data_IF_993899604799
#
_entry.id   IF_993899604799
#
_cell.length_a   1.000
_cell.length_b   1.000
_cell.length_c   1.000
_cell.angle_alpha   90.00
_cell.angle_beta   90.00
_cell.angle_gamma   90.00
#
_symmetry.space_group_name_H-M   'P 1'
#
loop_
_entity.id
_entity.type
_entity.pdbx_description
1 polymer ?
#
# COMPACT_ATOMS: atom_id res chain seq x y z
N UNK A 1 -1.80 -3.89 16.78
CA UNK A 1 -2.49 -3.40 15.29
C UNK A 1 -2.68 -4.38 14.54
N UNK A 2 -3.92 -3.93 13.71
CA UNK A 2 -4.14 -4.90 12.56
C UNK A 2 -3.60 -4.19 11.37
N UNK A 3 -2.39 -5.06 10.85
CA UNK A 3 -1.71 -3.88 9.50
C UNK A 3 -2.16 -4.51 8.48
N UNK A 4 -2.86 -4.06 7.32
CA UNK A 4 -3.21 -4.10 5.68
C UNK A 4 -1.85 -4.02 5.08
N UNK A 5 -0.95 -4.64 4.36
CA UNK A 5 -0.21 -4.43 3.76
C UNK A 5 -0.59 -5.02 2.00
N UNK A 6 -0.67 -3.96 1.36
CA UNK A 6 -1.04 -3.62 -0.34
C UNK A 6 0.12 -3.59 -1.21
N UNK A 7 0.07 -4.70 -1.36
CA UNK A 7 1.25 -5.07 -2.71
C UNK A 7 0.61 -5.16 -3.70
N UNK A 8 1.16 -3.93 -4.44
CA UNK A 8 0.82 -3.75 -6.21
C UNK A 8 2.01 -3.78 -7.26
N UNK A 9 2.76 -5.55 -6.68
CA UNK A 9 3.45 -6.10 -7.66
C UNK A 9 3.00 -7.11 -8.38
N UNK A 10 3.05 -7.10 -9.27
CA UNK A 10 2.18 -8.16 -10.22
C UNK A 10 3.05 -9.42 -10.27
N UNK A 11 3.95 -9.37 -9.80
CA UNK A 11 5.25 -10.57 -9.35
C UNK A 11 5.34 -10.75 -8.49
N UNK A 12 6.05 -12.28 -7.82
CA UNK A 12 6.44 -12.52 -6.75
C UNK A 12 7.89 -12.32 -6.49
N UNK A 13 8.21 -11.39 -7.06
CA UNK A 13 10.08 -10.85 -6.79
C UNK A 13 10.25 -9.69 -5.72
N UNK A 14 10.85 -8.87 -5.62
CA UNK A 14 11.43 -8.06 -4.93
C UNK A 14 10.41 -7.21 -3.69
N UNK A 15 9.86 -6.47 -4.73
CA UNK A 15 8.31 -6.16 -3.80
C UNK A 15 7.87 -6.83 -2.83
N UNK A 16 7.51 -8.09 -3.21
CA UNK A 16 6.91 -9.34 -2.16
C UNK A 16 7.80 -9.69 -1.76
N UNK A 17 8.82 -9.88 -1.65
CA UNK A 17 10.47 -10.49 -0.60
C UNK A 17 10.15 -8.65 0.38
N UNK A 18 10.16 -8.06 0.18
CA UNK A 18 9.92 -6.43 0.69
C UNK A 18 9.16 -6.44 1.82
N UNK A 19 7.43 -7.05 1.35
CA UNK A 19 6.56 -6.90 2.26
C UNK A 19 6.32 -7.73 3.11
N UNK A 20 7.17 -9.49 2.60
CA UNK A 20 6.96 -10.36 3.96
C UNK A 20 8.19 -10.33 4.83
N UNK A 21 9.73 -9.53 4.56
CA UNK A 21 10.21 -8.95 5.41
C UNK A 21 9.13 -8.06 6.21
N UNK A 22 8.74 -6.95 5.92
CA UNK A 22 7.78 -6.69 6.78
C UNK A 22 7.02 -6.81 7.85
N UNK A 23 5.90 -7.75 7.44
CA UNK A 23 5.22 -8.71 7.85
C UNK A 23 5.99 -9.45 8.85
N UNK A 24 6.85 -10.42 8.69
CA UNK A 24 7.78 -11.11 9.79
C UNK A 24 8.22 -9.83 11.08
N UNK A 25 8.32 -8.93 10.56
CA UNK A 25 8.76 -7.97 11.67
C UNK A 25 7.72 -7.08 12.68
N UNK A 26 7.03 -7.10 11.81
CA UNK A 26 5.79 -6.64 12.22
C UNK A 26 4.87 -7.59 13.18
N UNK A 27 4.54 -8.96 12.99
CA UNK A 27 4.41 -10.09 13.43
C UNK A 27 4.80 -10.54 14.78
N UNK A 28 6.17 -10.54 14.98
CA UNK A 28 7.49 -11.07 15.83
C UNK A 28 7.05 -9.52 17.16
N UNK A 29 6.45 -8.75 16.31
CA UNK A 29 6.08 -7.00 17.33
C UNK A 29 4.76 -7.38 17.98
N UNK A 30 4.28 -8.34 17.80
CA UNK A 30 3.13 -9.22 17.84
C UNK A 30 1.69 -8.49 17.20
N UNK A 31 1.82 -7.54 16.14
CA UNK A 31 0.94 -7.30 15.18
C UNK A 31 0.39 -8.34 14.45
N UNK A 32 -1.33 -8.13 13.68
CA UNK A 32 -1.59 -9.27 13.28
C UNK A 32 -1.42 -8.54 11.68
N UNK A 33 -1.33 -9.00 10.84
CA UNK A 33 -0.86 -8.31 9.20
C UNK A 33 -1.85 -9.54 8.31
N UNK A 34 -2.20 -8.72 7.55
CA UNK A 34 -2.51 -9.06 6.34
C UNK A 34 -1.89 -9.01 4.79
N UNK A 35 -1.31 -9.92 4.30
CA UNK A 35 -1.04 -8.94 2.85
C UNK A 35 -1.71 -9.37 1.56
N UNK A 36 -2.45 -8.50 1.11
CA UNK A 36 -3.28 -8.06 -0.16
C UNK A 36 -2.41 -7.95 -1.02
N UNK A 37 -2.82 -8.80 -2.61
CA UNK A 37 -2.09 -9.03 -3.87
C UNK A 37 -2.48 -7.90 -4.71
N UNK A 38 -2.79 -6.51 -4.43
CA UNK A 38 -3.72 -6.05 -4.95
C UNK A 38 -2.66 -6.01 -6.61
N UNK A 39 -1.37 -6.37 -7.11
CA UNK A 39 -0.81 -6.06 -8.53
C UNK A 39 -1.41 -7.33 -9.31
N UNK A 40 -2.72 -8.01 -8.75
CA UNK A 40 -3.33 -9.20 -9.26
C UNK A 40 -4.75 -9.00 -9.33
N UNK A 41 -5.11 -8.25 -8.65
CA UNK A 41 -6.67 -7.82 -8.26
C UNK A 41 -6.65 -7.25 -9.80
N UNK A 42 -8.61 -7.27 -10.70
CA UNK A 42 -8.87 -6.43 -11.68
C UNK A 42 -9.94 -4.94 -10.59
N UNK A 43 -8.71 -3.57 -10.79
CA UNK A 43 -9.50 -2.81 -10.17
C UNK A 43 -9.13 -1.85 -10.90
N UNK A 44 -10.44 -0.96 -11.46
CA UNK A 44 -10.75 -0.09 -12.44
C UNK A 44 -10.42 1.32 -11.77
N UNK A 45 -10.26 2.14 -12.62
CA UNK A 45 -9.65 3.82 -11.98
C UNK A 45 -10.53 4.23 -11.63
N UNK A 46 -11.23 5.67 -11.03
CA UNK A 46 -11.88 6.11 -10.45
C UNK A 46 -12.80 6.77 -11.73
N UNK A 47 -13.85 6.55 -12.20
CA UNK A 47 -14.79 7.33 -13.16
C UNK A 47 -15.14 8.52 -12.56
N UNK A 48 -14.94 9.42 -11.21
CA UNK A 48 -15.17 10.47 -10.82
C UNK A 48 -17.38 10.33 -11.23
N UNK A 49 -17.62 9.64 -11.02
CA UNK A 49 -18.98 9.79 -11.31
C UNK A 49 -20.06 9.84 -10.27
N UNK A 50 -19.65 9.93 -8.92
CA UNK A 50 -20.22 10.74 -7.87
C UNK A 50 -21.27 9.65 -7.37
N UNK A 51 -21.41 8.68 -8.09
CA UNK A 51 -22.25 7.97 -7.03
C UNK A 51 -22.38 7.44 -5.57
N UNK A 52 -20.72 7.40 -5.69
CA UNK A 52 -20.96 7.05 -3.87
C UNK A 52 -20.73 7.84 -2.86
N UNK A 53 -20.98 8.99 -3.38
CA UNK A 53 -20.99 10.26 -2.22
C UNK A 53 -22.72 10.74 -2.65
N UNK A 54 -23.60 9.80 -3.60
CA UNK A 54 -24.58 10.25 -3.40
C UNK A 54 -25.66 8.68 -2.82
N UNK A 55 -26.52 8.36 -4.24
CA UNK A 55 -26.80 7.00 -4.06
C UNK A 55 -26.20 5.68 -3.83
N UNK A 56 -25.21 5.66 -3.51
CA UNK A 56 -23.92 4.28 -3.04
C UNK A 56 -23.57 4.80 -2.19
N UNK A 57 -23.76 5.62 -1.18
CA UNK A 57 -23.42 5.54 0.32
C UNK A 57 -22.54 5.11 0.82
N UNK A 58 -21.33 5.73 0.35
CA UNK A 58 -19.82 4.81 0.28
C UNK A 58 -19.25 3.84 -0.19
N UNK A 59 -20.58 3.02 -1.81
CA UNK A 59 -19.72 2.18 -2.09
C UNK A 59 -19.78 2.71 -3.56
N UNK A 60 -18.84 2.05 -4.04
CA UNK A 60 -18.67 2.50 -5.81
C UNK A 60 -19.27 1.61 -6.66
N UNK A 61 -20.00 2.61 -7.84
CA UNK A 61 -20.57 1.98 -8.73
C UNK A 61 -20.29 0.54 -9.62
N UNK A 62 -18.93 0.74 -9.50
CA UNK A 62 -17.76 -0.44 -10.44
C UNK A 62 -17.97 -1.52 -9.46
N UNK A 63 -18.46 -2.90 -10.53
CA UNK A 63 -18.52 -4.24 -9.52
C UNK A 63 -17.06 -4.76 -10.09
N UNK A 64 -15.96 -4.38 -9.42
CA UNK A 64 -14.92 -5.75 -9.58
C UNK A 64 -13.64 -5.71 -8.17
N UNK A 65 -12.62 -5.86 -7.96
CA UNK A 65 -11.87 -6.53 -6.83
C UNK A 65 -11.75 -5.32 -5.79
N UNK A 66 -12.08 -4.08 -5.96
CA UNK A 66 -12.02 -3.23 -5.05
C UNK A 66 -13.24 -3.53 -3.59
N UNK A 67 -14.18 -4.51 -3.47
CA UNK A 67 -14.91 -4.56 -2.80
C UNK A 67 -14.24 -5.73 -1.43
N UNK A 68 -12.89 -6.32 -2.41
CA UNK A 68 -12.09 -7.57 -1.37
C UNK A 68 -11.00 -6.79 -0.51
N UNK A 69 -10.58 -4.99 -1.15
CA UNK A 69 -9.96 -4.06 -0.65
C UNK A 69 -10.30 -3.45 0.88
N UNK A 70 -12.08 -3.41 0.82
CA UNK A 70 -12.62 -2.43 1.55
C UNK A 70 -12.09 -2.81 3.24
N UNK A 71 -11.76 -3.69 3.26
CA UNK A 71 -12.11 -4.55 4.85
C UNK A 71 -10.66 -3.84 5.21
N UNK A 72 -9.69 -3.91 4.42
CA UNK A 72 -8.34 -3.27 4.42
C UNK A 72 -8.54 -1.61 5.00
N UNK A 73 -9.61 -1.10 4.34
CA UNK A 73 -9.24 0.26 4.36
C UNK A 73 -9.99 0.74 5.39
N UNK A 74 -11.18 -0.16 5.99
CA UNK A 74 -12.44 0.22 6.84
C UNK A 74 -11.90 -0.36 8.42
N UNK A 75 -10.91 -1.51 8.30
CA UNK A 75 -10.88 -2.10 10.00
C UNK A 75 -9.19 -2.00 10.41
N UNK A 76 -8.03 -2.01 9.30
CA UNK A 76 -6.58 -1.45 9.64
C UNK A 76 -6.53 -0.48 10.43
N UNK A 77 -5.45 -0.43 11.53
CA UNK A 77 -5.33 0.32 12.15
C UNK A 77 -3.81 1.34 11.45
N UNK A 78 -2.97 0.39 10.44
CA UNK A 78 -2.46 1.05 9.70
C UNK A 78 -2.52 0.46 8.32
N UNK A 79 -2.02 0.97 7.25
CA UNK A 79 -1.46 0.71 6.00
C UNK A 79 -0.29 0.50 5.18
N UNK A 80 -0.06 -0.18 4.93
CA UNK A 80 1.34 -0.54 4.72
C UNK A 80 1.41 -0.72 2.54
N UNK A 81 1.81 0.64 2.01
CA UNK A 81 1.47 0.22 0.43
C UNK A 81 3.22 -0.11 0.03
N UNK A 82 3.20 -1.05 -0.78
CA UNK A 82 4.36 -1.63 -1.34
C UNK A 82 4.26 -1.51 -2.78
N UNK A 83 5.74 -1.17 -3.82
CA UNK A 83 4.95 -1.26 -5.29
C UNK A 83 6.42 -1.70 -5.81
N UNK A 84 6.69 -1.81 -6.43
CA UNK A 84 7.61 -1.24 -7.42
C UNK A 84 7.48 -0.15 -8.49
N UNK A 85 8.46 0.21 -8.57
CA UNK A 85 8.92 1.80 -9.44
C UNK A 85 8.44 1.34 -11.03
N UNK A 86 7.31 1.84 -11.80
CA UNK A 86 7.21 2.36 -13.16
C UNK A 86 7.20 3.19 -13.71
N UNK A 87 7.98 3.79 -14.21
CA UNK A 87 7.89 4.87 -15.13
C UNK A 87 8.02 6.13 -14.04
N UNK A 88 8.51 6.01 -12.61
CA UNK A 88 8.94 6.90 -11.51
C UNK A 88 7.93 6.82 -10.61
N UNK A 89 6.60 6.16 -11.12
CA UNK A 89 5.02 5.84 -9.95
C UNK A 89 5.03 4.57 -9.48
N UNK A 90 4.38 4.18 -8.69
CA UNK A 90 3.82 2.83 -8.22
C UNK A 90 2.91 1.93 -9.53
N UNK A 91 2.86 0.98 -9.45
CA UNK A 91 2.16 0.47 -10.12
C UNK A 91 0.49 1.09 -10.91
N UNK A 92 0.08 0.90 -12.49
CA UNK A 92 -1.56 1.06 -12.01
C UNK A 92 -2.39 0.54 -11.03
N UNK A 93 -1.99 -0.77 -10.85
CA UNK A 93 -2.93 -1.32 -9.88
C UNK A 93 -2.76 -0.51 -8.46
N UNK A 94 -1.82 -0.50 -8.16
CA UNK A 94 -1.72 0.55 -6.55
C UNK A 94 -2.62 1.52 -7.11
N UNK A 95 -2.09 2.36 -7.87
CA UNK A 95 -2.95 3.51 -8.10
C UNK A 95 -3.78 3.63 -8.62
N UNK A 96 -5.07 2.52 -8.78
CA UNK A 96 -6.02 2.51 -9.21
C UNK A 96 -6.74 2.14 -7.37
N UNK A 97 -6.13 1.79 -6.79
CA UNK A 97 -6.44 1.22 -5.23
C UNK A 97 -6.68 2.20 -4.73
N UNK A 98 -5.85 3.52 -4.43
CA UNK A 98 -5.49 4.59 -4.12
C UNK A 98 -6.78 5.46 -4.43
N UNK A 99 -7.10 5.43 -5.86
CA UNK A 99 -7.91 6.95 -6.49
C UNK A 99 -9.25 6.13 -5.72
N UNK A 100 -9.23 4.85 -5.85
CA UNK A 100 -10.38 4.16 -5.71
C UNK A 100 -11.31 4.58 -3.93
N UNK A 101 -10.18 4.67 -3.10
CA UNK A 101 -10.50 5.21 -1.56
C UNK A 101 -11.18 6.52 -1.35
N UNK A 102 -11.60 7.20 -3.02
CA UNK A 102 -12.49 8.23 -3.15
C UNK A 102 -13.82 7.67 -1.84
N UNK A 103 -14.45 6.71 -2.84
CA UNK A 103 -16.01 6.36 -2.33
C UNK A 103 -15.98 6.20 -0.80
N UNK A 104 -14.74 6.20 -0.15
CA UNK A 104 -15.44 6.00 1.16
C UNK A 104 -14.37 7.75 2.17
N UNK A 105 -14.17 8.28 1.07
CA UNK A 105 -13.31 9.74 1.46
C UNK A 105 -11.77 9.41 1.98
N UNK A 106 -12.10 8.72 3.14
CA UNK A 106 -10.52 7.95 3.32
C UNK A 106 -10.66 7.09 4.44
N UNK A 107 -9.54 6.50 4.85
CA UNK A 107 -9.34 5.01 5.42
C UNK A 107 -10.26 5.22 6.98
N UNK A 108 -10.65 3.88 7.03
CA UNK A 108 -12.09 4.83 8.63
C UNK A 108 -11.50 4.60 9.61
N UNK A 109 -10.60 3.85 9.84
CA UNK A 109 -10.19 3.13 11.11
C UNK A 109 -8.19 3.45 11.29
N UNK A 110 -7.66 3.06 10.13
CA UNK A 110 -6.15 3.22 9.85
C UNK A 110 -5.81 5.01 10.70
N UNK A 111 -4.89 4.98 11.01
CA UNK A 111 -4.13 6.13 11.54
C UNK A 111 -3.07 6.06 10.84
N UNK A 112 -2.10 4.84 10.62
CA UNK A 112 -1.00 5.33 10.25
C UNK A 112 -0.70 4.80 8.75
N UNK A 113 0.48 5.13 7.85
CA UNK A 113 0.58 4.08 6.90
C UNK A 113 2.22 4.40 6.71
N UNK A 114 3.08 3.45 6.17
CA UNK A 114 4.09 3.54 5.17
C UNK A 114 4.51 2.71 4.02
N UNK A 115 5.29 3.01 3.21
CA UNK A 115 5.52 3.08 1.93
C UNK A 115 6.81 2.34 1.58
N UNK A 116 6.66 1.06 1.14
CA UNK A 116 7.94 0.10 0.67
C UNK A 116 7.76 0.16 -0.53
N UNK A 117 9.16 0.28 -1.68
CA UNK A 117 9.20 0.47 -2.90
C UNK A 117 10.45 -0.13 -3.67
N UNK A 118 10.48 -0.72 -4.61
CA UNK A 118 11.10 -1.74 -5.37
C UNK A 118 11.86 -0.49 -6.48
N UNK A 119 12.84 -0.43 -6.55
CA UNK A 119 13.32 -0.09 -8.35
C UNK A 119 14.22 -0.93 -8.86
N UNK A 120 14.98 -0.98 -10.65
CA UNK A 120 15.81 -1.37 -11.01
C UNK A 120 17.36 0.15 -10.76
N UNK A 121 16.56 1.34 -10.59
CA UNK A 121 17.34 2.24 -10.68
C UNK A 121 17.40 3.72 -9.41
N UNK A 122 16.52 3.36 -8.61
CA UNK A 122 16.59 4.07 -7.47
C UNK A 122 15.92 5.65 -7.78
N UNK A 123 14.96 5.98 -8.61
CA UNK A 123 14.09 7.45 -8.66
C UNK A 123 12.97 7.37 -7.74
N UNK A 124 12.53 7.18 -6.48
CA UNK A 124 11.44 7.31 -5.93
C UNK A 124 10.75 8.56 -5.86
N UNK A 125 11.74 9.83 -5.84
CA UNK A 125 11.01 11.12 -5.45
C UNK A 125 9.40 11.10 -5.83
N UNK A 126 9.30 10.84 -7.13
CA UNK A 126 7.57 11.26 -7.99
C UNK A 126 6.55 10.27 -7.28
N UNK A 127 7.28 8.70 -6.69
CA UNK A 127 6.15 7.85 -5.82
C UNK A 127 6.15 8.54 -4.61
N UNK A 128 6.85 8.92 -4.14
CA UNK A 128 7.46 9.25 -2.36
C UNK A 128 6.26 10.48 -2.06
N UNK A 129 6.59 11.31 -2.93
CA UNK A 129 5.86 12.60 -2.80
C UNK A 129 4.17 12.63 -3.04
N UNK A 130 3.70 11.68 -3.82
CA UNK A 130 2.57 10.99 -3.87
C UNK A 130 1.74 10.70 -2.84
N UNK A 131 2.61 9.61 -2.17
CA UNK A 131 2.58 8.61 -0.99
C UNK A 131 2.31 10.13 -0.03
N UNK A 132 3.11 10.75 0.51
CA UNK A 132 2.81 11.26 1.20
C UNK A 132 1.82 12.26 1.12
N UNK A 133 1.21 12.82 -0.22
CA UNK A 133 0.04 13.72 -0.29
C UNK A 133 -0.59 12.90 0.15
N UNK A 134 -1.35 12.04 -0.33
CA UNK A 134 -2.09 10.77 0.01
C UNK A 134 -2.09 10.95 1.82
N UNK A 135 -0.97 10.22 2.20
CA UNK A 135 -1.13 10.06 3.45
C UNK A 135 -1.30 11.74 4.47
N UNK A 136 -1.09 12.86 3.61
CA UNK A 136 -1.33 14.10 4.32
C UNK A 136 -2.97 14.43 4.21
N UNK A 137 -3.79 14.34 3.15
CA UNK A 137 -5.02 14.31 2.78
C UNK A 137 -5.80 13.42 3.47
N UNK A 138 -5.47 12.05 3.34
CA UNK A 138 -6.32 10.95 4.33
C UNK A 138 -6.27 11.26 5.73
N UNK A 139 -5.45 12.19 6.21
CA UNK A 139 -4.89 11.92 7.64
C UNK A 139 -4.08 10.93 8.49
N UNK A 140 -3.34 10.87 8.01
CA UNK A 140 -2.86 9.30 8.35
C UNK A 140 -0.90 10.23 8.12
N UNK A 141 -0.85 9.68 9.75
CA UNK A 141 0.63 9.88 9.84
C UNK A 141 1.65 8.81 9.11
N UNK A 142 2.68 9.19 8.47
CA UNK A 142 3.59 8.38 7.88
C UNK A 142 4.50 8.01 8.47
N UNK A 143 5.14 6.30 8.97
CA UNK A 143 5.91 6.22 9.73
C UNK A 143 7.04 5.81 9.18
N UNK A 144 7.06 6.14 7.39
CA UNK A 144 8.53 5.95 7.12
C UNK A 144 8.79 5.48 5.40
N UNK A 145 9.39 5.23 5.01
CA UNK A 145 9.35 4.57 3.56
C UNK A 145 10.92 4.21 3.45
N UNK A 146 10.37 2.77 2.86
CA UNK A 146 11.87 1.91 2.82
C UNK A 146 11.79 1.74 1.23
N UNK A 147 13.38 1.93 0.75
CA UNK A 147 13.40 2.16 -0.88
C UNK A 147 14.86 0.88 -0.83
N UNK A 148 14.82 0.06 -1.80
CA UNK A 148 15.51 -1.15 -2.31
C UNK A 148 15.79 -0.85 -3.78
N UNK A 149 17.07 -1.07 -4.32
CA UNK A 149 17.44 -0.61 -5.62
C UNK A 149 18.31 -1.96 -5.88
N UNK A 150 18.10 -2.17 -7.87
CA UNK A 150 19.04 -3.30 -8.03
C UNK A 150 19.45 -4.54 -7.62
N UNK A 151 20.54 -4.82 -6.80
CA UNK A 151 20.57 -6.10 -6.48
C UNK A 151 20.17 -6.14 -5.16
N UNK A 152 20.01 -5.21 -4.35
CA UNK A 152 19.62 -4.26 -3.21
C UNK A 152 18.52 -5.17 -2.56
N UNK A 153 18.00 -5.22 -3.24
CA UNK A 153 16.17 -5.50 -3.69
C UNK A 153 15.78 -6.37 -2.96
N UNK A 154 16.83 -7.44 -2.58
CA UNK A 154 16.39 -9.09 -2.26
C UNK A 154 17.60 -9.56 -1.03
N UNK A 155 18.44 -8.30 -0.60
CA UNK A 155 19.69 -8.54 -0.02
C UNK A 155 19.59 -8.80 1.27
N UNK A 156 20.00 -9.42 2.16
CA UNK A 156 18.94 -10.35 3.34
C UNK A 156 19.96 -8.72 4.17
N UNK A 157 20.72 -8.00 3.89
CA UNK A 157 20.77 -6.78 4.71
C UNK A 157 19.65 -5.58 4.62
N UNK A 158 18.96 -5.84 3.26
CA UNK A 158 17.92 -4.88 3.31
C UNK A 158 16.88 -5.67 3.95
N UNK A 159 16.70 -6.99 3.65
CA UNK A 159 15.48 -7.20 4.22
C UNK A 159 15.23 -7.49 5.96
N UNK A 160 16.32 -7.35 6.32
CA UNK A 160 16.60 -7.12 7.90
C UNK A 160 16.82 -6.28 8.36
N UNK A 161 17.07 -4.87 7.48
CA UNK A 161 16.40 -3.20 8.02
C UNK A 161 15.19 -3.10 7.81
N UNK A 162 14.48 -3.80 6.76
CA UNK A 162 12.95 -3.64 6.39
C UNK A 162 12.20 -4.38 7.78
N UNK A 163 12.30 -5.34 8.26
CA UNK A 163 12.48 -6.19 9.49
C UNK A 163 12.64 -5.61 11.08
N UNK A 164 13.96 -4.71 11.10
CA UNK A 164 13.84 -3.78 11.85
C UNK A 164 12.97 -2.75 12.16
N UNK A 165 12.71 -2.32 10.73
CA UNK A 165 11.64 -1.09 10.81
C UNK A 165 10.18 -1.32 11.58
N UNK A 166 9.52 -2.78 10.97
CA UNK A 166 8.44 -3.01 11.30
C UNK A 166 8.39 -3.60 12.46
N UNK A 167 9.39 -3.79 13.47
CA UNK A 167 9.46 -4.21 14.59
C UNK A 167 9.03 -3.03 15.30
N UNK A 168 9.80 -2.30 15.41
CA UNK A 168 9.52 -0.58 16.32
C UNK A 168 7.77 -0.13 15.95
N UNK A 169 7.06 -0.56 15.11
CA UNK A 169 6.31 0.29 15.03
C UNK A 169 5.25 0.60 16.49
#
# INVERSE_FOLDING_TARGET
MKIAILNGSPRKENTAAMAEAFRQGAEAAGHEVEVLQVGKMKINGCLACEYCHGKGEGKCIQKDDLEKLMPAYLESDMIVFASPIYYFAPTAQLEAAWQRVYCIGKPAKATKAALLLSSASGFYDAAIAQYKGFAAYTGLQDMGVCTATGEENKSEAKLAEIRAFAEKL
#
